data_IF_647698909129
#
_entry.id   IF_647698909129
#
_cell.length_a   1.000
_cell.length_b   1.000
_cell.length_c   1.000
_cell.angle_alpha   90.00
_cell.angle_beta   90.00
_cell.angle_gamma   90.00
#
_symmetry.space_group_name_H-M   'P 1'
#
loop_
_entity.id
_entity.type
_entity.pdbx_description
1 polymer ?
#
# COMPACT_ATOMS: atom_id res chain seq x y z
N UNK A 1 -5.93 10.25 -5.16
CA UNK A 1 -6.35 9.16 -5.32
C UNK A 1 -5.37 8.43 -3.89
N UNK A 2 -5.63 7.15 -3.69
CA UNK A 2 -5.35 6.37 -2.55
C UNK A 2 -5.66 5.54 -2.25
N UNK A 3 -5.22 4.21 -2.10
CA UNK A 3 -4.62 2.90 -2.33
C UNK A 3 -5.15 2.13 -0.56
N UNK A 4 -5.09 2.77 0.38
CA UNK A 4 -5.48 2.41 1.90
C UNK A 4 -6.97 1.34 1.71
N UNK A 5 -6.70 0.05 2.28
CA UNK A 5 -7.34 -1.17 1.99
C UNK A 5 -8.74 -0.21 2.92
N UNK A 6 -8.72 0.12 4.35
CA UNK A 6 -9.30 0.17 5.73
C UNK A 6 -9.28 1.87 5.92
N UNK A 7 -9.84 2.99 4.73
CA UNK A 7 -9.29 4.24 5.08
C UNK A 7 -10.22 4.82 6.72
N UNK A 8 -9.86 5.51 7.36
CA UNK A 8 -10.33 6.10 8.56
C UNK A 8 -11.24 7.02 8.07
N UNK A 9 -12.12 7.29 9.03
CA UNK A 9 -13.44 8.70 9.12
C UNK A 9 -13.10 9.77 8.20
N UNK A 10 -11.91 10.65 9.13
CA UNK A 10 -11.73 11.57 8.51
C UNK A 10 -10.76 11.73 7.16
N UNK A 11 -10.03 10.35 6.51
CA UNK A 11 -9.83 10.40 5.39
C UNK A 11 -10.34 10.39 3.69
N UNK A 12 -11.76 10.18 4.55
CA UNK A 12 -12.57 9.88 3.25
C UNK A 12 -12.70 11.70 2.60
N UNK A 13 -12.52 12.70 3.21
CA UNK A 13 -12.81 13.98 2.79
C UNK A 13 -12.04 14.51 2.25
N UNK A 14 -10.73 14.40 1.71
CA UNK A 14 -9.46 14.71 1.61
C UNK A 14 -8.83 13.81 0.02
N UNK A 15 -9.77 12.86 -0.74
CA UNK A 15 -9.46 12.38 -1.83
C UNK A 15 -10.64 11.77 -2.34
N UNK A 16 -11.04 12.17 -3.77
CA UNK A 16 -11.40 12.02 -4.68
C UNK A 16 -11.71 10.80 -4.62
N UNK A 17 -11.22 9.39 -4.88
CA UNK A 17 -11.32 7.90 -5.28
C UNK A 17 -10.07 7.07 -4.29
N UNK A 18 -10.70 5.78 -4.19
CA UNK A 18 -9.91 5.42 -3.13
C UNK A 18 -10.11 3.81 -3.94
N UNK A 19 -8.74 3.23 -4.11
CA UNK A 19 -8.54 1.98 -5.11
C UNK A 19 -7.96 0.90 -4.04
N UNK A 20 -9.07 0.22 -3.21
CA UNK A 20 -8.58 -0.90 -2.07
C UNK A 20 -7.93 -1.81 -2.72
N UNK A 21 -8.69 -2.53 -3.76
CA UNK A 21 -8.09 -3.80 -4.36
C UNK A 21 -6.67 -3.47 -4.74
N UNK A 22 -6.08 -2.47 -5.04
CA UNK A 22 -4.48 -1.87 -4.80
C UNK A 22 -3.89 -1.77 -3.57
N UNK A 23 -4.43 -1.90 -2.47
CA UNK A 23 -4.38 -1.90 -1.22
C UNK A 23 -3.56 -3.70 -0.84
N UNK A 24 -2.94 -3.72 0.50
CA UNK A 24 -2.33 -4.79 0.63
C UNK A 24 -3.30 -5.66 1.02
N UNK A 25 -3.42 -7.16 0.84
CA UNK A 25 -4.05 -8.28 0.63
C UNK A 25 -4.53 -8.31 2.52
N UNK A 26 -5.76 -8.16 2.72
CA UNK A 26 -6.52 -8.46 3.83
C UNK A 26 -5.87 -9.30 4.81
N UNK A 27 -5.53 -10.22 5.05
CA UNK A 27 -4.30 -11.68 5.73
C UNK A 27 -3.10 -10.84 5.70
N UNK A 28 -2.48 -10.27 4.66
CA UNK A 28 -1.14 -9.60 5.17
C UNK A 28 -0.92 -8.14 5.66
N UNK A 29 -2.25 -7.55 5.44
CA UNK A 29 -2.65 -6.31 6.57
C UNK A 29 -2.48 -6.49 7.75
N UNK A 30 -3.57 -7.33 8.39
CA UNK A 30 -3.55 -8.02 9.59
C UNK A 30 -2.31 -8.42 10.46
N UNK A 31 -1.95 -9.40 9.59
CA UNK A 31 -0.51 -10.33 10.25
C UNK A 31 1.08 -9.05 10.30
N UNK A 32 0.65 -8.17 9.46
CA UNK A 32 1.82 -6.81 9.21
C UNK A 32 1.21 -5.88 10.98
N UNK A 33 -0.10 -6.00 10.99
CA UNK A 33 -0.47 -5.13 12.13
C UNK A 33 -0.16 -5.99 13.25
N UNK A 34 0.04 -6.71 13.41
CA UNK A 34 -0.04 -7.63 14.89
C UNK A 34 1.50 -7.58 15.08
N UNK A 35 2.43 -7.98 13.71
CA UNK A 35 4.01 -8.03 14.07
C UNK A 35 4.36 -6.76 14.77
N UNK A 36 4.02 -5.50 14.16
CA UNK A 36 4.30 -4.26 14.11
C UNK A 36 3.89 -3.94 16.21
N UNK A 37 2.19 -4.66 16.14
CA UNK A 37 2.21 -4.30 17.88
C UNK A 37 3.24 -5.47 18.25
N UNK A 38 2.98 -6.71 18.02
CA UNK A 38 4.50 -7.52 19.47
C UNK A 38 5.84 -6.74 19.03
N UNK A 39 6.20 -6.65 18.06
CA UNK A 39 8.08 -5.51 18.31
C UNK A 39 7.48 -4.29 19.39
N UNK A 40 6.33 -3.20 19.55
CA UNK A 40 6.66 -2.35 19.90
C UNK A 40 6.29 -2.77 21.42
N UNK A 41 5.68 -3.44 21.54
CA UNK A 41 5.27 -4.19 23.08
C UNK A 41 6.72 -4.65 23.51
N UNK A 42 7.57 -4.67 22.76
CA UNK A 42 9.00 -5.41 22.74
C UNK A 42 10.36 -4.36 22.84
N UNK A 43 9.83 -3.25 22.80
CA UNK A 43 10.51 -2.08 23.63
C UNK A 43 10.87 -1.59 21.87
N UNK A 44 11.03 -1.99 20.77
CA UNK A 44 11.77 -1.30 19.52
C UNK A 44 10.49 0.21 19.09
N UNK A 45 11.02 1.28 19.03
CA UNK A 45 10.63 2.34 18.96
C UNK A 45 9.50 1.94 17.30
N UNK A 46 8.23 2.59 17.28
CA UNK A 46 7.46 2.94 16.00
C UNK A 46 7.64 2.65 14.56
N UNK A 47 8.96 3.21 14.79
CA UNK A 47 9.39 2.84 12.81
C UNK A 47 10.37 1.85 12.77
N UNK A 48 11.31 1.42 14.01
CA UNK A 48 12.12 0.46 14.17
C UNK A 48 11.06 -1.13 14.03
N UNK A 49 10.12 -1.14 14.54
CA UNK A 49 9.05 -2.18 14.98
C UNK A 49 8.32 -2.23 13.77
N UNK A 50 7.90 -1.31 12.63
CA UNK A 50 7.10 -0.96 11.75
C UNK A 50 7.79 -1.28 10.68
N UNK A 51 9.27 -1.29 10.33
CA UNK A 51 10.41 -2.31 9.30
C UNK A 51 10.51 -3.16 9.78
N UNK A 52 10.75 -3.70 11.08
CA UNK A 52 10.82 -5.10 11.48
C UNK A 52 9.70 -6.11 11.27
N UNK A 53 8.37 -5.90 11.45
CA UNK A 53 6.93 -6.51 10.73
C UNK A 53 6.96 -6.61 9.56
N UNK A 54 7.59 -5.01 8.77
CA UNK A 54 7.06 -5.70 7.38
C UNK A 54 8.99 -6.89 6.57
N UNK A 55 9.92 -6.52 7.30
CA UNK A 55 10.75 -8.34 6.62
C UNK A 55 10.53 -8.79 7.43
N UNK A 56 9.63 -9.28 8.58
CA UNK A 56 9.11 -10.84 9.26
C UNK A 56 8.36 -10.99 8.61
N UNK A 57 6.85 -10.16 7.85
CA UNK A 57 5.81 -10.81 7.56
C UNK A 57 6.01 -11.05 5.71
N UNK A 58 7.39 -10.85 5.73
CA UNK A 58 7.74 -10.63 3.78
C UNK A 58 7.30 -9.47 3.12
N UNK A 59 6.51 -8.79 3.55
CA UNK A 59 5.57 -7.90 3.16
C UNK A 59 5.83 -7.68 1.68
N UNK A 60 7.29 -7.49 1.24
CA UNK A 60 7.20 -6.73 0.11
C UNK A 60 7.17 -7.39 -0.93
N UNK A 61 7.03 -8.85 -0.91
CA UNK A 61 7.17 -10.05 -1.95
C UNK A 61 5.55 -10.67 -1.78
N UNK A 62 5.18 -10.35 -1.07
CA UNK A 62 3.92 -10.97 -1.16
C UNK A 62 2.72 -9.87 -1.34
N UNK A 63 2.79 -8.49 -1.08
CA UNK A 63 2.46 -7.34 -1.71
C UNK A 63 2.60 -7.33 -3.54
N UNK A 64 3.84 -7.41 -3.89
CA UNK A 64 4.20 -7.74 -5.46
C UNK A 64 3.65 -9.06 -6.19
N UNK A 65 3.49 -9.83 -5.28
CA UNK A 65 2.51 -11.09 -5.58
C UNK A 65 1.10 -11.26 -6.01
N UNK A 66 0.42 -10.12 -4.79
CA UNK A 66 -0.74 -9.42 -5.01
C UNK A 66 -1.39 -8.72 -6.08
N UNK A 67 -0.66 -7.62 -6.20
CA UNK A 67 -0.76 -7.09 -7.35
C UNK A 67 -0.15 -7.69 -8.52
N UNK A 68 0.46 -8.83 -8.77
CA UNK A 68 0.45 -9.46 -10.12
C UNK A 68 -0.39 -10.77 -10.50
N UNK A 69 -0.95 -11.28 -9.23
CA UNK A 69 -1.37 -12.81 -9.78
C UNK A 69 -3.21 -12.48 -9.23
N UNK A 70 -3.61 -11.50 -8.68
CA UNK A 70 -4.92 -11.06 -8.14
C UNK A 70 -5.67 -9.91 -8.85
N UNK A 71 -6.66 -10.74 -9.91
CA UNK A 71 -7.31 -10.64 -10.83
C UNK A 71 -7.95 -9.12 -10.44
N UNK A 72 -8.76 -8.83 -9.11
CA UNK A 72 -9.24 -7.55 -8.84
C UNK A 72 -8.09 -6.65 -8.76
N UNK A 73 -6.76 -6.55 -8.42
CA UNK A 73 -5.61 -5.68 -8.59
C UNK A 73 -5.17 -5.58 -10.13
N UNK A 74 -5.08 -6.55 -10.75
CA UNK A 74 -4.96 -6.40 -11.91
C UNK A 74 -5.71 -5.41 -12.59
N UNK A 75 -6.96 -5.50 -12.19
CA UNK A 75 -8.20 -4.75 -13.62
C UNK A 75 -8.40 -3.52 -12.84
N UNK A 76 -7.94 -3.14 -11.65
CA UNK A 76 -7.64 -1.89 -11.38
C UNK A 76 -6.33 -1.05 -11.66
N UNK A 77 -4.84 -2.10 -11.66
CA UNK A 77 -3.80 -1.63 -12.52
C UNK A 77 -4.39 -1.23 -13.93
N UNK A 78 -5.22 -2.14 -14.71
CA UNK A 78 -5.58 -1.84 -16.20
C UNK A 78 -6.33 -0.52 -15.89
N UNK A 79 -7.43 -0.59 -15.06
CA UNK A 79 -8.13 0.75 -15.70
C UNK A 79 -7.35 1.90 -15.05
N UNK A 80 -6.13 1.97 -13.89
CA UNK A 80 -5.61 3.48 -13.55
C UNK A 80 -4.42 3.71 -15.21
N UNK A 81 -3.92 2.52 -15.67
CA UNK A 81 -2.97 2.76 -16.60
C UNK A 81 -3.58 3.46 -17.76
N UNK A 82 -5.36 2.83 -17.76
CA UNK A 82 -5.69 3.19 -19.32
C UNK A 82 -5.91 4.86 -19.06
N UNK A 83 -6.50 5.20 -17.91
CA UNK A 83 -6.96 6.38 -17.55
C UNK A 83 -5.30 7.50 -17.31
N UNK A 84 -4.33 6.95 -16.99
CA UNK A 84 -3.15 7.79 -17.55
C UNK A 84 -2.84 8.08 -18.44
N UNK A 85 -3.52 7.31 -19.49
CA UNK A 85 -2.88 6.93 -20.86
C UNK A 85 -3.74 8.08 -21.93
N UNK A 86 -4.81 8.23 -21.35
CA UNK A 86 -6.13 9.28 -21.20
C UNK A 86 -5.95 10.85 -21.26
N UNK A 87 -4.60 11.17 -20.96
CA UNK A 87 -4.23 12.10 -20.20
C UNK A 87 -4.33 12.76 -19.17
N UNK A 88 -5.34 11.69 -17.68
CA UNK A 88 -5.72 11.99 -16.96
C UNK A 88 -4.66 12.40 -15.90
N UNK A 89 -4.36 13.57 -15.15
CA UNK A 89 -3.41 13.45 -13.95
C UNK A 89 -3.57 12.85 -12.72
N UNK A 90 -2.67 11.81 -12.17
CA UNK A 90 -3.37 11.25 -11.20
C UNK A 90 -2.45 11.21 -9.93
N UNK A 91 -2.57 12.08 -9.06
CA UNK A 91 -1.85 11.60 -7.64
C UNK A 91 -2.08 11.25 -6.65
N UNK A 92 -1.02 10.19 -6.13
CA UNK A 92 -0.91 9.39 -4.89
C UNK A 92 -0.93 10.28 -3.90
N UNK A 93 -1.88 9.86 -2.53
CA UNK A 93 -1.69 10.68 -1.40
C UNK A 93 -0.44 9.49 -0.75
N UNK A 94 0.11 10.17 -0.50
CA UNK A 94 0.96 9.22 0.75
C UNK A 94 1.24 10.43 2.08
N UNK A 95 0.95 9.52 3.19
CA UNK A 95 0.97 10.43 4.54
C UNK A 95 1.86 9.90 5.50
N UNK A 96 2.89 8.55 4.78
CA UNK A 96 3.86 8.38 5.55
C UNK A 96 5.27 8.84 5.01
N UNK A 97 5.79 8.91 6.26
CA UNK A 97 7.37 9.33 6.06
C UNK A 97 8.07 8.73 5.60
N UNK A 98 8.30 8.41 4.42
CA UNK A 98 8.37 7.29 3.83
C UNK A 98 10.82 7.39 3.99
N UNK A 99 11.22 8.38 4.64
CA UNK A 99 12.20 8.40 4.76
C UNK A 99 12.65 7.55 6.12
N UNK A 100 11.94 7.13 6.71
CA UNK A 100 11.98 6.48 7.90
C UNK A 100 10.83 4.73 7.66
N UNK A 101 9.62 4.54 7.39
CA UNK A 101 9.18 3.49 7.07
C UNK A 101 8.97 3.27 5.83
N UNK A 102 9.35 1.93 5.36
CA UNK A 102 8.81 1.48 4.21
C UNK A 102 7.83 1.39 3.76
N UNK A 103 7.20 1.68 2.74
CA UNK A 103 5.44 1.72 2.60
C UNK A 103 5.08 1.51 1.40
N UNK A 104 4.06 0.88 1.37
CA UNK A 104 3.38 -0.27 -0.19
C UNK A 104 2.77 0.58 -0.95
N UNK A 105 2.70 1.82 -0.73
CA UNK A 105 2.28 3.32 -1.92
C UNK A 105 3.68 3.08 -2.66
N UNK A 106 4.84 3.05 -2.56
CA UNK A 106 6.08 3.42 -3.30
C UNK A 106 6.22 2.47 -4.21
N UNK A 107 5.83 0.64 -3.51
CA UNK A 107 5.89 -0.59 -4.37
C UNK A 107 4.28 -0.62 -5.96
N UNK A 108 3.64 0.24 -5.06
CA UNK A 108 2.62 0.08 -6.19
C UNK A 108 3.03 1.54 -6.85
N UNK A 109 3.16 2.54 -6.63
CA UNK A 109 3.75 3.85 -7.67
C UNK A 109 5.32 3.15 -8.80
N UNK A 110 6.12 2.55 -8.38
CA UNK A 110 6.68 1.58 -8.64
C UNK A 110 6.35 0.65 -9.93
N UNK A 111 5.55 0.03 -9.59
CA UNK A 111 4.74 -0.99 -10.05
C UNK A 111 3.97 -0.50 -11.35
N UNK A 112 3.50 0.36 -11.18
CA UNK A 112 2.46 1.28 -12.07
C UNK A 112 3.55 2.05 -13.10
N UNK A 113 4.30 2.63 -12.46
CA UNK A 113 5.66 3.52 -13.35
C UNK A 113 6.23 2.50 -14.70
N UNK A 114 6.29 1.47 -13.79
CA UNK A 114 6.96 0.10 -15.19
C UNK A 114 6.08 -0.22 -16.40
N UNK A 115 4.99 0.17 -15.99
CA UNK A 115 3.79 -0.61 -17.07
C UNK A 115 3.70 0.56 -18.34
N UNK A 116 3.66 2.10 -17.44
CA UNK A 116 3.60 3.47 -18.21
C UNK A 116 4.80 3.28 -19.63
#
# INVERSE_FOLDING_TARGET
MDVVRRPTGWFRATIDENYPALGPAPDLLDEFKQRHEDFRMQGLCDEGAHNAAWDEVGFEDRYRTHLTEVANAQDAVAEFIDRVRAEEQIVFVCLENTDQKRCHRTLVKAHLTARL
#
